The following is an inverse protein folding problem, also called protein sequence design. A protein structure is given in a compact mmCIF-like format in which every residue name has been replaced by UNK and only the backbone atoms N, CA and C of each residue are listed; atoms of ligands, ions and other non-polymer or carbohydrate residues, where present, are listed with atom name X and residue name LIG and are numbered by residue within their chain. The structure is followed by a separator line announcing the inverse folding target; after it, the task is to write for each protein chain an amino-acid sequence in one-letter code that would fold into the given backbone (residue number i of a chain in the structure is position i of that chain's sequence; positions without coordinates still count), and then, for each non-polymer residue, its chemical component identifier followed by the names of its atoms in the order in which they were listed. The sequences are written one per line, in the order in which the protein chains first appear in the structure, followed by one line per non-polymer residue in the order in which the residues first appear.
data_IF_221728466316
#
_entry.id   IF_221728466316
#
_cell.length_a   1.000
_cell.length_b   1.000
_cell.length_c   1.000
_cell.angle_alpha   90.00
_cell.angle_beta   90.00
_cell.angle_gamma   90.00
#
_symmetry.space_group_name_H-M   'P 1'
#
loop_
_entity.id
_entity.type
_entity.pdbx_description
1 polymer ?
#
# COMPACT_ATOMS: atom_id res chain seq x y z
N UNK A 1 43.77 19.68 19.70
CA UNK A 1 43.59 20.99 20.70
C UNK A 1 42.48 21.88 20.29
N UNK A 2 41.31 22.39 20.36
CA UNK A 2 40.59 22.77 19.86
C UNK A 2 38.86 22.92 20.23
N UNK A 3 38.69 22.74 21.48
CA UNK A 3 37.83 23.99 22.49
C UNK A 3 36.36 24.36 22.24
N UNK A 4 35.42 23.93 22.75
CA UNK A 4 34.35 24.12 23.64
C UNK A 4 32.96 24.91 22.14
N UNK A 5 31.84 24.14 22.50
CA UNK A 5 30.82 25.41 23.30
C UNK A 5 29.98 24.52 23.53
N UNK A 6 29.73 24.93 24.80
CA UNK A 6 28.62 24.28 25.78
C UNK A 6 27.53 24.31 25.94
N UNK A 7 26.26 23.68 26.11
CA UNK A 7 24.60 23.89 26.06
C UNK A 7 24.12 25.26 26.66
N UNK A 8 22.64 25.07 26.05
CA UNK A 8 22.08 26.29 26.31
C UNK A 8 20.50 25.54 27.08
N UNK A 9 20.21 24.97 28.13
CA UNK A 9 18.75 25.22 28.67
C UNK A 9 17.96 26.06 28.40
N UNK A 10 16.57 26.05 28.00
CA UNK A 10 16.19 26.86 28.42
C UNK A 10 14.58 26.01 28.78
N UNK A 11 13.93 26.01 29.50
CA UNK A 11 12.64 25.67 30.34
C UNK A 11 11.90 26.67 30.57
N UNK A 12 11.26 26.68 29.61
CA UNK A 12 10.16 27.57 30.07
C UNK A 12 8.67 27.03 30.30
N UNK A 13 7.98 27.08 31.68
CA UNK A 13 6.60 27.11 32.01
C UNK A 13 5.18 27.44 31.69
N UNK A 14 4.83 27.38 31.38
CA UNK A 14 3.16 27.85 31.08
C UNK A 14 2.51 26.57 31.23
N UNK A 15 1.58 26.61 32.04
CA UNK A 15 0.81 27.18 33.40
C UNK A 15 -0.24 28.09 32.78
N UNK A 16 -1.47 27.61 33.51
CA UNK A 16 -3.11 27.38 33.93
C UNK A 16 -3.99 27.28 33.13
N UNK A 17 -4.81 26.03 33.30
CA UNK A 17 -6.28 25.96 34.03
C UNK A 17 -6.93 27.26 32.63
N UNK A 18 -8.18 26.33 32.67
CA UNK A 18 -9.10 26.75 32.40
C UNK A 18 -10.75 26.11 32.82
N UNK A 19 -10.90 26.33 33.77
CA UNK A 19 -12.76 25.81 34.84
C UNK A 19 -13.26 26.52 33.56
N UNK A 20 -14.85 26.08 33.51
CA UNK A 20 -15.58 27.21 33.38
C UNK A 20 -16.90 26.66 32.55
N UNK A 21 -17.94 25.98 33.03
CA UNK A 21 -18.90 25.80 33.02
C UNK A 21 -20.28 26.00 31.48
N UNK A 22 -20.90 25.75 30.86
CA UNK A 22 -21.86 26.07 30.37
C UNK A 22 -23.06 24.58 29.67
N UNK A 23 -24.06 24.58 30.01
CA UNK A 23 -24.81 23.84 30.37
C UNK A 23 -25.49 23.68 29.08
N UNK A 24 -25.56 22.63 27.99
CA UNK A 24 -26.58 22.55 27.28
C UNK A 24 -27.65 21.01 27.60
N UNK A 25 -28.86 21.66 27.86
CA UNK A 25 -30.17 20.63 28.05
C UNK A 25 -30.26 20.37 26.60
N UNK A 26 -30.55 19.89 25.72
CA UNK A 26 -31.57 19.19 24.74
C UNK A 26 -32.50 18.22 25.10
N UNK A 27 -33.87 19.27 24.82
CA UNK A 27 -35.11 18.35 25.14
C UNK A 27 -35.29 17.64 24.01
N UNK A 28 -35.93 16.64 24.43
CA UNK A 28 -36.18 15.43 24.03
C UNK A 28 -37.81 15.96 24.23
N UNK A 29 -38.59 16.05 22.47
CA UNK A 29 -39.88 16.03 22.54
C UNK A 29 -40.54 14.81 22.91
N UNK A 30 -41.20 14.86 23.62
CA UNK A 30 -42.18 13.34 23.86
C UNK A 30 -43.35 13.42 22.15
N UNK A 31 -43.85 12.29 22.09
CA UNK A 31 -44.37 12.04 20.81
C UNK A 31 -44.03 10.61 20.44
N UNK A 32 -45.05 9.84 21.09
CA UNK A 32 -46.56 8.82 21.21
C UNK A 32 -45.90 7.56 20.65
N UNK A 33 -45.69 6.41 21.07
CA UNK A 33 -45.64 4.88 20.50
C UNK A 33 -46.56 4.76 20.33
N UNK A 34 -47.24 4.54 19.11
CA UNK A 34 -48.32 4.01 18.48
C UNK A 34 -48.08 2.70 17.48
N UNK A 35 -48.18 1.48 17.64
CA UNK A 35 -48.17 0.46 17.17
C UNK A 35 -49.59 0.33 15.60
N UNK A 36 -48.16 0.13 14.62
CA UNK A 36 -48.91 -0.07 13.33
C UNK A 36 -48.36 -1.48 12.79
N UNK A 37 -48.55 -2.38 13.33
CA UNK A 37 -47.88 -3.90 12.31
C UNK A 37 -48.80 -4.03 10.70
N UNK A 38 -48.59 -3.67 10.24
CA UNK A 38 -48.71 -4.32 8.76
C UNK A 38 -48.66 -3.70 7.80
N UNK A 39 -48.39 -4.40 6.28
CA UNK A 39 -48.19 -3.30 4.77
C UNK A 39 -47.10 -3.56 4.34
N UNK A 40 -46.32 -3.77 3.39
CA UNK A 40 -45.41 -3.77 2.64
C UNK A 40 -44.69 -2.59 2.49
N UNK A 41 -43.54 -2.23 1.83
CA UNK A 41 -43.06 -3.53 0.58
C UNK A 41 -41.36 -3.37 1.33
N UNK A 42 -41.24 -4.92 1.35
CA UNK A 42 -40.04 -5.48 1.15
C UNK A 42 -39.27 -4.63 -0.49
N UNK A 43 -38.89 -4.12 -0.08
CA UNK A 43 -37.54 -3.96 -1.11
C UNK A 43 -37.03 -5.12 -0.99
N UNK A 44 -37.39 -5.73 -2.24
CA UNK A 44 -36.43 -7.15 -3.02
C UNK A 44 -35.35 -6.64 -3.54
N UNK A 45 -34.22 -6.65 -2.02
CA UNK A 45 -32.77 -7.12 -2.46
C UNK A 45 -32.77 -7.99 -3.49
N UNK A 46 -32.72 -7.36 -4.77
CA UNK A 46 -32.31 -8.30 -6.22
C UNK A 46 -30.89 -8.28 -5.76
N UNK A 47 -30.26 -10.01 -5.71
CA UNK A 47 -29.25 -10.13 -5.40
C UNK A 47 -28.39 -9.62 -6.77
N UNK A 48 -27.55 -8.82 -6.34
CA UNK A 48 -26.49 -8.22 -7.29
C UNK A 48 -25.89 -9.69 -8.06
N UNK A 49 -26.33 -9.94 -8.90
CA UNK A 49 -25.91 -11.19 -9.67
C UNK A 49 -25.09 -10.47 -11.03
N UNK A 50 -24.25 -9.31 -10.68
CA UNK A 50 -23.27 -9.39 -11.58
C UNK A 50 -22.12 -9.95 -10.38
N UNK A 51 -21.47 -11.15 -10.74
CA UNK A 51 -20.19 -11.14 -10.30
C UNK A 51 -19.21 -10.36 -10.17
N UNK A 52 -18.29 -10.01 -9.38
CA UNK A 52 -17.14 -9.12 -9.58
C UNK A 52 -16.31 -10.05 -10.51
N UNK A 53 -16.13 -9.79 -11.58
CA UNK A 53 -15.47 -10.66 -12.60
C UNK A 53 -14.01 -9.74 -12.31
N UNK A 54 -13.21 -10.90 -11.63
CA UNK A 54 -11.74 -10.43 -11.87
C UNK A 54 -11.19 -10.10 -13.02
N UNK A 55 -11.88 -9.30 -13.37
CA UNK A 55 -11.00 -9.13 -14.95
C UNK A 55 -9.39 -8.37 -14.13
N UNK A 56 -8.24 -8.96 -14.92
CA UNK A 56 -6.73 -8.72 -15.13
C UNK A 56 -6.66 -7.08 -14.73
N UNK A 57 -7.20 -6.36 -13.92
CA UNK A 57 -6.76 -5.04 -13.74
C UNK A 57 -6.54 -5.06 -11.80
N UNK A 58 -4.99 -4.98 -11.66
CA UNK A 58 -4.82 -4.55 -10.38
C UNK A 58 -5.25 -4.14 -9.36
N UNK A 59 -5.46 -4.27 -7.94
CA UNK A 59 -6.24 -4.23 -6.90
C UNK A 59 -5.78 -2.17 -6.72
N UNK A 60 -5.00 -1.64 -7.48
CA UNK A 60 -4.97 -0.32 -7.52
C UNK A 60 -5.30 0.66 -8.15
N UNK A 61 -6.65 0.26 -8.86
CA UNK A 61 -7.01 1.55 -9.35
C UNK A 61 -8.22 1.47 -9.19
N UNK A 62 -8.66 1.73 -7.95
CA UNK A 62 -10.44 1.84 -7.29
C UNK A 62 -10.18 2.99 -6.52
N UNK A 63 -9.57 3.62 -6.20
CA UNK A 63 -9.81 5.41 -5.98
C UNK A 63 -9.64 5.72 -7.26
N UNK A 64 -10.49 5.99 -8.09
CA UNK A 64 -10.67 6.43 -9.58
C UNK A 64 -11.07 7.85 -9.00
N UNK A 65 -10.54 8.91 -9.60
CA UNK A 65 -11.09 9.88 -9.87
C UNK A 65 -12.46 10.38 -10.51
N UNK A 66 -12.63 9.22 -10.36
CA UNK A 66 -13.86 8.66 -11.62
C UNK A 66 -15.11 8.46 -10.76
N UNK A 67 -14.99 7.88 -9.67
CA UNK A 67 -15.94 7.97 -8.49
C UNK A 67 -16.20 9.20 -7.54
N UNK A 68 -15.50 9.85 -7.45
CA UNK A 68 -15.31 11.27 -6.87
C UNK A 68 -16.15 12.01 -7.48
N UNK A 69 -15.78 12.51 -8.78
CA UNK A 69 -16.23 13.26 -9.91
C UNK A 69 -17.82 12.91 -10.12
N UNK A 70 -18.01 11.29 -10.18
CA UNK A 70 -19.24 11.18 -10.68
C UNK A 70 -20.72 11.37 -9.48
N UNK A 71 -19.87 11.28 -8.07
CA UNK A 71 -20.53 11.95 -6.80
C UNK A 71 -20.92 12.99 -6.99
N UNK A 72 -19.79 14.03 -7.30
CA UNK A 72 -19.71 15.51 -7.04
C UNK A 72 -20.75 15.95 -8.46
N UNK A 73 -20.78 15.19 -9.13
CA UNK A 73 -21.17 15.35 -10.75
C UNK A 73 -23.32 15.20 -10.32
N UNK A 74 -23.38 14.27 -9.51
CA UNK A 74 -24.46 13.81 -8.68
C UNK A 74 -25.27 14.65 -7.55
N UNK A 75 -24.25 15.66 -7.30
CA UNK A 75 -24.58 16.44 -6.23
C UNK A 75 -24.88 15.79 -5.22
N UNK A 76 -24.37 14.72 -4.71
CA UNK A 76 -23.79 13.67 -3.49
C UNK A 76 -23.06 14.55 -2.71
N UNK A 77 -22.38 14.97 -3.09
CA UNK A 77 -21.16 15.08 -2.10
C UNK A 77 -20.53 16.47 -3.26
N UNK A 78 -20.08 17.91 -2.41
CA UNK A 78 -19.46 18.96 -3.03
C UNK A 78 -18.22 18.47 -3.14
N UNK A 79 -17.43 19.50 -4.28
CA UNK A 79 -16.33 19.66 -4.76
C UNK A 79 -15.39 19.66 -3.59
N UNK A 80 -15.68 20.88 -2.64
CA UNK A 80 -14.33 20.61 -1.53
C UNK A 80 -14.56 19.11 -0.53
N UNK A 81 -15.90 18.85 -0.42
CA UNK A 81 -15.82 17.00 -0.15
C UNK A 81 -14.92 16.48 -0.76
N UNK A 82 -15.10 15.91 -1.95
CA UNK A 82 -14.09 15.52 -3.02
C UNK A 82 -12.88 15.38 -2.79
N UNK A 83 -12.16 16.55 -2.41
CA UNK A 83 -11.10 17.03 -2.41
C UNK A 83 -10.65 16.21 -0.96
N UNK A 84 -10.88 16.85 0.12
CA UNK A 84 -10.77 16.39 1.25
C UNK A 84 -10.50 14.65 1.46
N UNK A 85 -11.19 13.71 0.71
CA UNK A 85 -11.60 12.78 1.15
C UNK A 85 -9.81 12.21 0.04
N UNK A 86 -10.32 13.20 -1.36
CA UNK A 86 -8.77 12.83 -2.36
C UNK A 86 -7.71 12.65 -1.35
N UNK A 87 -7.41 13.91 -0.42
CA UNK A 87 -6.28 14.11 -0.08
C UNK A 87 -6.33 12.98 1.41
N UNK A 88 -7.26 12.84 1.97
CA UNK A 88 -7.19 11.80 3.08
C UNK A 88 -6.73 10.49 2.69
N UNK A 89 -7.10 9.82 1.20
CA UNK A 89 -6.81 8.71 1.22
C UNK A 89 -5.25 8.38 0.56
N UNK A 90 -5.11 9.84 -0.48
CA UNK A 90 -3.91 9.21 -0.70
C UNK A 90 -2.75 9.33 0.37
N UNK A 91 -3.06 10.57 1.45
CA UNK A 91 -2.52 10.24 2.88
C UNK A 91 -2.05 9.04 3.19
N UNK A 92 -3.75 8.44 3.41
CA UNK A 92 -3.60 6.53 3.98
C UNK A 92 -2.72 5.68 3.38
N UNK A 93 -3.08 6.04 1.84
CA UNK A 93 -2.33 5.09 0.97
C UNK A 93 -0.87 5.24 1.33
N UNK A 94 -0.49 6.43 0.94
CA UNK A 94 1.42 7.05 1.51
C UNK A 94 1.56 5.93 2.75
N UNK A 95 1.16 6.31 3.57
CA UNK A 95 1.10 5.98 4.92
C UNK A 95 1.14 4.40 4.92
N UNK A 96 0.27 3.44 4.44
CA UNK A 96 0.31 2.18 4.34
C UNK A 96 1.27 1.67 3.37
N UNK A 97 1.28 2.04 2.25
CA UNK A 97 2.45 1.82 1.32
C UNK A 97 4.05 1.78 1.91
N UNK A 98 4.45 3.14 2.66
CA UNK A 98 5.39 3.30 3.44
C UNK A 98 5.67 2.18 4.91
N UNK A 99 4.55 1.94 5.77
CA UNK A 99 4.70 0.35 6.72
C UNK A 99 5.02 -0.86 5.59
N UNK A 100 4.15 -1.09 4.84
CA UNK A 100 4.74 -2.25 4.26
C UNK A 100 5.88 -2.39 3.47
N UNK A 101 6.42 -0.91 2.61
CA UNK A 101 7.66 -1.08 2.50
C UNK A 101 8.87 -1.41 3.56
N UNK A 102 8.79 -0.65 4.49
CA UNK A 102 9.73 -1.04 6.25
C UNK A 102 9.60 -2.57 6.57
N UNK A 103 7.93 -2.61 6.21
CA UNK A 103 7.77 -4.48 6.99
C UNK A 103 8.84 -5.34 5.44
N UNK A 104 8.62 -5.31 4.41
CA UNK A 104 9.61 -5.70 3.36
C UNK A 104 10.56 -5.71 3.57
N UNK A 105 11.40 -4.92 3.96
CA UNK A 105 12.86 -4.72 4.16
C UNK A 105 13.50 -5.23 4.96
N UNK A 106 12.54 -5.29 6.18
CA UNK A 106 12.53 -6.06 7.59
C UNK A 106 13.25 -7.56 7.24
N UNK A 107 11.85 -7.95 6.56
CA UNK A 107 11.79 -9.63 6.41
C UNK A 107 13.09 -10.07 5.10
N UNK A 108 13.82 -8.69 3.95
CA UNK A 108 14.44 -9.30 3.43
C UNK A 108 15.74 -9.26 3.95
N UNK A 109 16.20 -8.38 4.75
CA UNK A 109 17.21 -8.22 5.63
C UNK A 109 17.40 -9.06 6.68
N UNK A 110 16.19 -9.98 7.49
CA UNK A 110 16.31 -10.74 7.98
C UNK A 110 16.54 -12.57 6.44
N UNK A 111 15.70 -12.31 5.83
CA UNK A 111 15.94 -13.70 4.92
C UNK A 111 17.60 -13.48 4.36
N UNK A 112 18.23 -12.37 4.04
CA UNK A 112 19.50 -12.27 3.79
C UNK A 112 20.61 -12.76 5.09
N UNK A 113 20.49 -12.65 6.27
CA UNK A 113 20.95 -12.74 7.34
C UNK A 113 21.68 -14.31 7.82
N UNK A 114 19.94 -14.91 7.49
CA UNK A 114 20.07 -16.53 7.41
C UNK A 114 20.83 -17.31 6.38
N UNK A 115 20.69 -16.14 5.12
CA UNK A 115 21.54 -16.98 4.32
C UNK A 115 23.38 -16.28 4.72
N UNK A 116 23.35 -15.65 5.58
CA UNK A 116 24.91 -15.30 5.72
C UNK A 116 25.40 -16.41 6.68
N UNK A 117 24.12 -16.16 7.53
CA UNK A 117 24.36 -17.63 8.86
C UNK A 117 24.50 -18.88 8.43
N UNK A 118 24.30 -19.60 7.36
CA UNK A 118 24.55 -20.84 6.38
C UNK A 118 25.42 -20.50 5.92
N UNK A 119 25.94 -19.57 6.00
CA UNK A 119 27.64 -19.66 4.80
C UNK A 119 26.75 -19.86 3.52
N UNK A 120 25.70 -19.45 3.16
CA UNK A 120 25.01 -19.53 1.50
C UNK A 120 26.14 -18.07 0.60
N UNK A 121 26.19 -17.03 1.27
CA UNK A 121 26.57 -15.51 1.39
C UNK A 121 27.55 -15.02 2.30
N UNK A 122 27.73 -14.03 1.61
CA UNK A 122 28.84 -13.29 2.65
C UNK A 122 28.15 -12.30 3.26
N UNK A 123 28.72 -11.62 4.27
CA UNK A 123 28.12 -10.30 4.71
C UNK A 123 28.09 -9.34 3.78
N UNK A 124 29.48 -8.84 3.07
CA UNK A 124 29.58 -7.64 1.96
C UNK A 124 28.44 -8.22 0.82
N UNK A 125 28.17 -9.22 0.36
CA UNK A 125 27.32 -9.86 -0.80
C UNK A 125 25.64 -9.07 -0.12
N UNK A 126 25.37 -9.70 1.09
CA UNK A 126 24.40 -9.10 1.79
C UNK A 126 23.97 -7.46 1.57
N UNK A 127 25.38 -6.71 1.61
CA UNK A 127 25.43 -4.68 1.80
C UNK A 127 25.45 -4.95 0.71
N UNK A 128 26.02 -5.67 -0.32
CA UNK A 128 25.35 -5.01 -1.98
C UNK A 128 24.25 -5.33 -2.28
N UNK A 129 23.11 -6.29 -1.89
CA UNK A 129 22.28 -6.77 -2.15
C UNK A 129 20.97 -5.80 -1.53
N UNK A 130 21.20 -5.71 -0.44
CA UNK A 130 20.85 -4.57 -0.06
C UNK A 130 20.77 -3.28 -0.48
N UNK A 131 21.93 -2.23 -0.58
CA UNK A 131 22.43 -1.51 -1.43
C UNK A 131 21.46 -1.09 -2.91
N UNK A 132 22.00 -2.25 -3.77
CA UNK A 132 21.16 -2.45 -5.01
C UNK A 132 19.50 -2.49 -4.90
N UNK A 133 18.63 -3.06 -3.43
CA UNK A 133 17.62 -2.79 -3.51
C UNK A 133 16.75 -1.44 -2.96
N UNK A 134 17.75 -0.55 -2.63
CA UNK A 134 17.81 0.52 -2.35
C UNK A 134 17.88 1.60 -3.48
N UNK A 135 18.30 1.19 -4.23
CA UNK A 135 19.31 2.23 -5.56
C UNK A 135 17.62 1.71 -6.17
N UNK A 136 17.29 0.60 -6.51
CA UNK A 136 15.54 0.34 -7.29
C UNK A 136 14.73 1.03 -6.80
N UNK A 137 14.70 1.47 -5.09
CA UNK A 137 13.76 1.84 -4.73
C UNK A 137 13.58 3.09 -4.95
N UNK A 138 14.93 4.05 -4.73
CA UNK A 138 14.91 5.43 -5.53
C UNK A 138 14.52 5.25 -6.77
N UNK A 139 14.88 4.53 -8.05
CA UNK A 139 14.42 4.85 -9.32
C UNK A 139 13.23 4.67 -9.19
N UNK A 140 11.99 3.55 -8.97
CA UNK A 140 11.03 3.71 -8.08
C UNK A 140 10.09 4.62 -8.49
N UNK A 141 10.95 5.43 -7.19
CA UNK A 141 10.28 6.58 -6.67
C UNK A 141 10.10 8.30 -7.53
N UNK A 142 11.32 8.22 -8.45
CA UNK A 142 11.84 8.86 -9.65
C UNK A 142 10.48 8.86 -10.31
N UNK A 143 10.69 7.61 -10.96
CA UNK A 143 9.37 6.97 -11.45
C UNK A 143 7.99 7.37 -11.45
N UNK A 144 7.62 6.55 -10.48
CA UNK A 144 6.28 7.79 -9.73
C UNK A 144 5.97 8.82 -9.64
N UNK A 145 7.10 9.80 -9.47
CA UNK A 145 6.90 11.24 -9.59
C UNK A 145 7.24 11.38 -11.04
N UNK A 146 7.86 11.10 -12.11
CA UNK A 146 7.46 11.20 -13.01
C UNK A 146 6.15 11.18 -13.56
N UNK A 147 5.60 9.73 -13.34
CA UNK A 147 4.03 9.24 -13.27
C UNK A 147 2.95 10.01 -13.36
N UNK A 148 3.02 10.44 -11.60
CA UNK A 148 2.03 11.02 -11.17
C UNK A 148 1.58 12.67 -11.74
N UNK A 149 2.93 13.39 -12.41
CA UNK A 149 3.01 14.69 -13.42
C UNK A 149 1.84 14.21 -14.76
N UNK A 150 2.21 13.00 -15.20
CA UNK A 150 2.05 12.97 -16.67
C UNK A 150 0.10 13.51 -17.04
N UNK A 151 -0.24 13.75 -17.96
CA UNK A 151 -1.71 13.59 -18.52
C UNK A 151 -1.96 12.28 -18.66
N UNK A 152 -3.39 11.68 -18.83
CA UNK A 152 -3.50 10.03 -19.07
C UNK A 152 -3.29 9.68 -19.97
N UNK A 153 -2.87 9.92 -21.26
CA UNK A 153 -2.77 10.02 -22.85
C UNK A 153 -0.92 9.55 -22.59
N UNK A 154 -0.13 10.28 -21.94
CA UNK A 154 1.43 10.11 -21.73
C UNK A 154 1.64 8.77 -21.21
N UNK A 155 0.76 8.77 -19.66
CA UNK A 155 0.41 8.09 -18.73
C UNK A 155 0.30 6.71 -19.57
N UNK A 156 -0.69 6.74 -20.46
CA UNK A 156 -1.05 4.81 -21.06
C UNK A 156 0.04 4.62 -21.99
N UNK A 157 0.89 5.81 -22.69
CA UNK A 157 1.78 5.48 -23.50
C UNK A 157 2.80 4.99 -22.90
N UNK A 158 3.61 5.59 -21.82
CA UNK A 158 4.25 5.16 -21.00
C UNK A 158 4.39 3.83 -20.31
N UNK A 159 3.23 3.42 -20.38
CA UNK A 159 3.25 2.06 -19.64
C UNK A 159 3.26 1.04 -20.79
N UNK A 160 2.41 1.32 -22.18
CA UNK A 160 2.63 0.48 -23.41
C UNK A 160 3.84 0.38 -23.53
N UNK A 161 4.73 1.27 -23.76
CA UNK A 161 5.98 1.17 -24.10
C UNK A 161 6.75 0.41 -22.75
N UNK A 162 6.52 0.93 -21.96
CA UNK A 162 7.46 0.00 -20.75
C UNK A 162 6.86 -1.71 -20.43
N UNK A 163 5.61 -1.59 -20.47
CA UNK A 163 5.30 -3.26 -20.81
C UNK A 163 6.25 -3.66 -22.08
N UNK A 164 6.51 -3.94 -23.03
CA UNK A 164 6.77 -4.15 -24.10
C UNK A 164 8.51 -3.90 -23.80
N UNK A 165 9.10 -3.20 -22.49
CA UNK A 165 10.92 -3.46 -22.47
C UNK A 165 10.54 -4.65 -21.17
N UNK A 166 9.61 -4.59 -20.17
CA UNK A 166 9.57 -5.93 -19.34
C UNK A 166 9.24 -6.91 -19.81
N UNK A 167 8.51 -6.99 -20.67
CA UNK A 167 7.99 -8.45 -21.05
C UNK A 167 8.99 -9.10 -21.97
N UNK A 168 10.20 -8.21 -22.46
CA UNK A 168 11.64 -8.87 -22.81
C UNK A 168 12.81 -9.47 -21.60
N UNK A 169 12.39 -8.79 -20.72
CA UNK A 169 13.49 -8.67 -19.90
C UNK A 169 13.37 -9.96 -18.69
N UNK A 170 11.96 -10.93 -18.59
CA UNK A 170 11.50 -11.97 -18.16
C UNK A 170 11.72 -12.37 -16.65
N UNK A 171 11.19 -13.26 -15.93
CA UNK A 171 11.19 -13.55 -14.76
C UNK A 171 11.79 -13.29 -13.53
N UNK A 172 13.42 -13.13 -13.98
CA UNK A 172 14.07 -13.06 -13.29
C UNK A 172 15.04 -11.82 -12.99
N UNK A 173 14.80 -10.59 -13.68
CA UNK A 173 15.80 -9.78 -14.44
C UNK A 173 16.20 -9.36 -12.81
N UNK A 174 15.64 -9.09 -12.05
CA UNK A 174 16.58 -8.39 -10.30
C UNK A 174 17.74 -9.35 -10.19
N UNK A 175 17.49 -10.86 -10.18
CA UNK A 175 18.61 -11.64 -9.87
C UNK A 175 19.62 -11.83 -10.84
N UNK A 176 19.04 -12.09 -12.17
CA UNK A 176 20.01 -11.92 -13.08
C UNK A 176 20.91 -10.58 -13.34
N UNK A 177 20.80 -9.30 -12.74
CA UNK A 177 21.22 -8.22 -12.86
C UNK A 177 22.14 -7.97 -11.74
N UNK A 178 22.09 -9.02 -10.35
CA UNK A 178 22.95 -9.22 -9.36
C UNK A 178 23.93 -10.21 -10.09
N UNK A 179 23.53 -11.22 -10.40
CA UNK A 179 24.69 -12.38 -10.99
C UNK A 179 25.97 -11.51 -12.09
N UNK A 180 25.10 -11.05 -13.36
CA UNK A 180 25.92 -10.47 -13.96
C UNK A 180 26.96 -8.88 -13.33
N UNK A 181 26.11 -8.13 -12.62
CA UNK A 181 27.24 -7.08 -11.75
C UNK A 181 28.48 -8.12 -11.04
N UNK A 182 28.42 -9.90 -10.73
CA UNK A 182 29.55 -10.16 -10.37
C UNK A 182 29.07 -10.12 -8.50
N UNK A 183 28.01 -9.72 -8.35
CA UNK A 183 27.76 -9.58 -6.83
C UNK A 183 27.13 -11.30 -6.14
N UNK A 184 26.27 -11.89 -7.09
CA UNK A 184 26.11 -13.07 -6.93
C UNK A 184 26.37 -14.17 -8.10
N UNK A 185 26.80 -15.88 -7.43
CA UNK A 185 26.82 -16.63 -8.27
C UNK A 185 25.52 -17.35 -8.74
N UNK A 186 25.19 -17.80 -9.72
CA UNK A 186 23.76 -18.46 -10.15
C UNK A 186 22.96 -18.73 -8.89
N UNK A 187 23.61 -20.30 -8.23
CA UNK A 187 23.16 -20.20 -7.23
C UNK A 187 22.87 -19.73 -6.38
N UNK A 188 23.47 -18.91 -5.44
CA UNK A 188 23.63 -17.87 -4.54
C UNK A 188 22.13 -16.68 -4.92
N UNK A 189 22.18 -16.26 -6.13
CA UNK A 189 21.00 -15.68 -6.71
C UNK A 189 19.32 -16.94 -6.72
N UNK A 190 19.54 -17.76 -6.92
CA UNK A 190 18.22 -18.84 -7.07
C UNK A 190 18.12 -19.07 -5.11
N UNK A 191 18.88 -18.85 -4.41
CA UNK A 191 18.86 -19.17 -3.15
C UNK A 191 17.89 -18.07 -2.33
N UNK A 192 19.19 -16.98 -2.59
CA UNK A 192 18.64 -15.47 -2.50
C UNK A 192 16.95 -15.05 -2.41
N UNK A 193 16.65 -16.00 -4.19
CA UNK A 193 15.40 -15.92 -4.52
C UNK A 193 14.47 -16.26 -4.03
N UNK A 194 14.24 -17.80 -3.37
CA UNK A 194 13.73 -18.53 -3.15
C UNK A 194 13.64 -17.82 -1.75
N UNK A 195 14.22 -17.38 -0.85
CA UNK A 195 14.35 -16.63 0.80
C UNK A 195 13.59 -15.52 0.83
N UNK A 196 13.47 -14.39 -0.36
CA UNK A 196 12.90 -13.36 -0.09
C UNK A 196 11.30 -13.57 -1.12
N UNK A 197 11.20 -14.50 -1.55
CA UNK A 197 10.05 -14.77 -2.01
C UNK A 197 9.01 -14.76 -1.14
N UNK A 198 7.82 -13.84 -1.06
CA UNK A 198 6.62 -13.81 -0.55
C UNK A 198 6.02 -15.13 -0.31
N UNK A 199 5.14 -15.71 0.50
CA UNK A 199 5.01 -16.73 0.79
C UNK A 199 3.36 -16.72 -0.55
N UNK A 200 3.53 -17.95 -0.61
CA UNK A 200 2.32 -18.41 -1.50
C UNK A 200 1.01 -18.61 -0.61
N UNK A 201 0.12 -17.73 -0.97
CA UNK A 201 -1.22 -18.14 -0.15
C UNK A 201 -1.24 -19.92 -0.86
N UNK A 202 -1.56 -21.08 -0.26
CA UNK A 202 -1.75 -22.45 -0.58
C UNK A 202 -3.16 -22.41 -0.61
N UNK A 203 -3.42 -23.05 -1.79
CA UNK A 203 -4.82 -23.12 -1.87
C UNK A 203 -5.58 -24.51 -0.32
N UNK A 204 -6.31 -23.96 0.31
CA UNK A 204 -6.91 -24.69 1.10
C UNK A 204 -6.85 -25.98 0.52
N UNK A 205 -7.03 -26.95 1.37
CA UNK A 205 -7.07 -28.44 1.05
C UNK A 205 -8.44 -29.25 1.22
N UNK A 206 -8.97 -27.93 1.86
CA UNK A 206 -10.54 -28.39 2.06
C UNK A 206 -11.11 -28.63 0.55
N UNK A 207 -11.25 -28.21 -0.24
CA UNK A 207 -12.28 -28.27 -1.51
C UNK A 207 -12.04 -29.76 -2.36
N UNK A 208 -10.89 -31.01 -1.90
CA UNK A 208 -11.27 -31.65 -3.18
C UNK A 208 -11.46 -33.18 -2.36
N UNK A 209 -12.26 -32.96 -1.51
CA UNK A 209 -12.74 -34.08 -0.89
C UNK A 209 -14.64 -33.87 -0.63
N UNK A 210 -14.97 -33.95 -2.24
CA UNK A 210 -16.45 -33.96 -1.91
C UNK A 210 -17.15 -34.40 -3.50
N UNK A 211 -16.45 -35.61 -4.03
CA UNK A 211 -17.02 -36.27 -5.35
C UNK A 211 -16.24 -37.83 -5.34
N UNK A 212 -16.71 -38.42 -4.78
CA UNK A 212 -16.94 -39.70 -4.11
C UNK A 212 -17.67 -40.49 -3.33
N UNK A 213 -18.95 -40.65 -3.32
CA UNK A 213 -19.87 -41.82 -3.10
C UNK A 213 -21.20 -41.59 -3.54
#
# INVERSE_FOLDING_TARGET
MNKKIKAFISSALIGGMLLGAGNLVFAQNTGDASTDSSKAAVVEQAPFKGGFRHGKKGLGMFFREDILSELTEKGIISSEQAEKVKEYVEQKMEQERQQRQQQRRQQIEEALQKLVESGTITSEKKDKILAYLDEKEAQRQQEIEKVKNMTEEERKAYFEEKKSSLQKQGKYSMMQELVDKGILTEEEAKAVMEAIRPPRPVPDASTSNSEET
#
